data_IF_441027093289
#
_entry.id   IF_441027093289
#
_cell.length_a   1.000
_cell.length_b   1.000
_cell.length_c   1.000
_cell.angle_alpha   90.00
_cell.angle_beta   90.00
_cell.angle_gamma   90.00
#
_symmetry.space_group_name_H-M   'P 1'
#
loop_
_entity.id
_entity.type
_entity.pdbx_description
1 polymer ?
#
# COMPACT_ATOMS: atom_id res chain seq x y z
N UNK A 1 -19.44 0.00 8.70
CA UNK A 1 -18.53 0.56 8.00
C UNK A 1 -17.39 0.95 8.95
N UNK A 2 -16.15 0.53 8.23
CA UNK A 2 -14.74 1.27 9.33
C UNK A 2 -14.10 2.25 9.44
N UNK A 3 -13.37 2.85 10.01
CA UNK A 3 -13.04 4.11 9.68
C UNK A 3 -11.41 4.10 8.92
N UNK A 4 -11.26 4.86 7.84
CA UNK A 4 -10.10 4.48 7.48
C UNK A 4 -9.52 5.64 6.82
N UNK A 5 -8.54 6.00 6.94
CA UNK A 5 -7.21 7.35 6.34
C UNK A 5 -7.10 7.05 4.76
N UNK A 6 -7.00 8.37 4.31
CA UNK A 6 -7.31 7.93 2.25
C UNK A 6 -5.58 8.47 2.43
N UNK A 7 -4.84 8.16 1.24
CA UNK A 7 -3.74 8.92 0.20
C UNK A 7 -4.39 9.23 -0.85
N UNK A 8 -3.84 10.39 -1.25
CA UNK A 8 -4.35 11.24 -2.30
C UNK A 8 -3.25 11.13 -3.31
N UNK A 9 -3.34 10.38 -4.44
CA UNK A 9 -2.20 10.53 -5.55
C UNK A 9 -2.41 10.89 -6.38
N UNK A 10 -1.81 11.81 -7.32
CA UNK A 10 -2.38 12.02 -8.46
C UNK A 10 -1.29 11.11 -9.66
N UNK A 11 -1.90 10.02 -10.48
CA UNK A 11 -1.13 8.91 -10.80
C UNK A 11 -1.95 9.00 -12.25
N UNK A 12 -1.17 8.61 -13.10
CA UNK A 12 -2.02 8.26 -14.74
C UNK A 12 -2.41 6.90 -14.71
N UNK A 13 -3.59 6.60 -15.13
CA UNK A 13 -4.38 5.35 -14.92
C UNK A 13 -3.74 4.58 -16.36
N UNK A 14 -3.36 3.08 -15.60
CA UNK A 14 -2.59 2.25 -17.04
C UNK A 14 -3.77 1.98 -18.38
N UNK A 15 -5.21 2.26 -18.10
CA UNK A 15 -5.86 1.78 -18.73
C UNK A 15 -6.18 2.67 -19.44
N UNK A 16 -7.12 3.86 -19.11
CA UNK A 16 -7.29 4.87 -20.00
C UNK A 16 -6.38 5.80 -20.15
N UNK A 17 -5.07 6.11 -19.38
CA UNK A 17 -4.25 6.98 -19.72
C UNK A 17 -4.03 8.09 -19.39
N UNK A 18 -5.15 8.63 -18.55
CA UNK A 18 -5.64 9.73 -17.52
C UNK A 18 -5.00 10.00 -16.53
N UNK A 19 -4.51 11.20 -16.15
CA UNK A 19 -3.98 12.13 -14.67
C UNK A 19 -5.18 11.74 -14.11
N UNK A 20 -5.47 11.07 -13.10
CA UNK A 20 -6.88 10.99 -12.13
C UNK A 20 -6.08 11.08 -10.77
N UNK A 21 -6.61 11.35 -9.55
CA UNK A 21 -6.50 11.59 -8.47
C UNK A 21 -7.12 10.08 -7.49
N UNK A 22 -5.85 9.14 -7.84
CA UNK A 22 -5.94 8.03 -6.74
C UNK A 22 -5.88 8.46 -5.17
N UNK A 23 -7.59 7.42 -4.64
CA UNK A 23 -7.37 7.70 -3.29
C UNK A 23 -7.16 5.91 -2.65
N UNK A 24 -6.40 5.86 -2.11
CA UNK A 24 -6.25 5.11 -1.70
C UNK A 24 -6.07 4.64 0.12
N UNK A 25 -7.31 4.08 0.58
CA UNK A 25 -7.87 3.72 1.65
C UNK A 25 -7.01 2.86 2.57
N UNK A 26 -6.61 3.36 3.60
CA UNK A 26 -5.48 2.46 4.65
C UNK A 26 -6.05 2.91 5.75
N UNK A 27 -5.87 1.49 7.05
CA UNK A 27 -6.20 1.35 8.46
C UNK A 27 -4.49 1.91 9.16
N UNK A 28 -3.72 2.49 9.25
CA UNK A 28 -2.31 2.80 9.44
C UNK A 28 -2.29 4.00 10.45
N UNK A 29 -1.85 4.14 11.29
CA UNK A 29 -1.92 5.47 12.41
C UNK A 29 -2.96 5.69 13.64
N UNK A 30 -2.74 6.89 14.09
CA UNK A 30 -3.83 7.12 14.72
C UNK A 30 -5.37 7.70 13.92
N UNK A 31 -5.72 6.96 13.94
CA UNK A 31 -7.22 6.56 13.38
C UNK A 31 -8.44 8.28 13.44
N UNK A 32 -8.19 9.01 12.18
CA UNK A 32 -8.47 10.32 12.59
C UNK A 32 -9.73 10.37 11.42
N UNK A 33 -9.77 9.67 10.44
CA UNK A 33 -10.36 10.04 8.53
C UNK A 33 -9.24 11.40 8.08
N UNK A 34 -7.83 10.97 8.04
CA UNK A 34 -7.28 11.78 7.36
C UNK A 34 -7.17 11.80 5.75
N UNK A 35 -7.27 12.85 5.48
CA UNK A 35 -6.35 12.70 4.04
C UNK A 35 -5.14 13.02 3.92
N UNK A 36 -4.35 12.49 3.48
CA UNK A 36 -3.32 12.97 3.00
C UNK A 36 -2.64 13.25 1.66
N UNK A 37 -1.14 13.47 1.45
CA UNK A 37 -0.70 13.60 0.18
C UNK A 37 0.93 12.98 0.66
N UNK A 38 1.66 12.63 -0.77
CA UNK A 38 2.86 12.28 -1.15
C UNK A 38 3.80 13.48 -0.05
N UNK A 39 4.56 12.95 0.95
CA UNK A 39 5.39 13.87 1.63
C UNK A 39 5.53 14.53 3.28
N UNK A 40 3.80 13.65 3.37
CA UNK A 40 3.43 13.72 4.59
C UNK A 40 3.67 12.94 5.79
N UNK A 41 3.70 13.71 6.80
CA UNK A 41 4.17 12.99 7.94
C UNK A 41 3.04 11.89 8.07
N UNK A 42 3.16 10.62 8.72
CA UNK A 42 2.18 9.21 9.20
C UNK A 42 2.40 9.83 10.61
N UNK A 43 1.67 10.11 11.49
CA UNK A 43 1.40 10.32 12.82
C UNK A 43 1.25 9.18 13.32
N UNK A 44 2.07 8.90 14.25
CA UNK A 44 2.20 7.53 15.04
C UNK A 44 1.60 7.55 16.33
N UNK A 45 1.40 8.99 16.91
CA UNK A 45 1.38 9.55 18.41
C UNK A 45 -0.31 8.71 18.53
N UNK A 46 0.30 7.59 19.23
CA UNK A 46 -0.83 6.81 19.58
C UNK A 46 -0.91 5.21 19.95
N UNK A 47 -0.37 4.49 18.42
CA UNK A 47 0.18 3.27 18.11
C UNK A 47 0.93 3.51 17.06
N UNK A 48 2.37 3.38 17.21
CA UNK A 48 2.83 3.15 15.93
C UNK A 48 3.44 1.66 15.83
N UNK A 49 3.05 2.14 14.04
CA UNK A 49 3.23 0.54 13.45
C UNK A 49 4.21 -0.59 14.26
N UNK A 50 4.17 -1.47 15.01
CA UNK A 50 5.28 -2.67 15.24
C UNK A 50 5.20 -3.72 14.50
N UNK A 51 6.09 -3.83 13.99
CA UNK A 51 6.71 -5.21 13.49
C UNK A 51 7.32 -6.25 14.90
N UNK A 52 6.48 -6.90 15.19
CA UNK A 52 7.18 -7.61 16.41
C UNK A 52 6.75 -7.12 17.88
N UNK A 53 5.88 -6.00 17.74
CA UNK A 53 6.30 -5.52 19.35
C UNK A 53 7.14 -3.97 19.21
N UNK A 54 7.79 -3.79 18.36
CA UNK A 54 9.31 -2.74 17.81
C UNK A 54 8.59 -2.04 16.43
N UNK A 55 8.78 -0.30 16.88
CA UNK A 55 9.03 0.59 16.02
C UNK A 55 9.11 0.00 14.79
N UNK A 56 8.68 0.34 13.60
CA UNK A 56 9.69 -0.25 12.51
C UNK A 56 10.35 1.02 11.47
N UNK A 57 11.72 1.67 12.02
CA UNK A 57 12.45 2.66 11.07
C UNK A 57 12.02 2.00 10.10
N UNK A 58 12.60 2.81 9.14
CA UNK A 58 12.68 2.73 7.59
C UNK A 58 12.00 2.67 6.77
N UNK A 59 12.04 1.46 5.69
CA UNK A 59 10.43 1.42 4.42
C UNK A 59 9.68 0.53 4.93
N UNK A 60 8.22 0.70 4.85
CA UNK A 60 7.70 0.41 5.06
C UNK A 60 6.28 0.01 4.20
N UNK A 61 5.87 -1.21 3.75
CA UNK A 61 4.46 -1.09 3.01
C UNK A 61 3.46 -1.60 3.98
N UNK A 62 2.19 -1.31 3.05
CA UNK A 62 1.34 -1.10 4.29
C UNK A 62 0.35 -1.67 3.16
N UNK A 63 -1.09 -2.11 3.56
CA UNK A 63 -2.03 -2.85 2.67
C UNK A 63 -3.09 -1.84 2.57
N UNK A 64 -3.41 -1.45 1.52
CA UNK A 64 -4.45 -0.46 0.81
C UNK A 64 -5.68 -1.19 -0.06
N UNK A 65 -6.54 -0.80 -0.07
CA UNK A 65 -7.98 -0.47 -1.28
C UNK A 65 -7.86 0.54 -1.92
N UNK A 66 -7.59 0.67 -3.26
CA UNK A 66 -7.89 2.04 -4.14
C UNK A 66 -9.70 1.83 -4.26
N UNK A 67 -9.66 3.44 -3.90
CA UNK A 67 -11.31 3.69 -4.69
C UNK A 67 -11.28 3.29 -6.29
N UNK A 68 -13.00 3.21 -6.64
CA UNK A 68 -12.96 3.12 -7.95
C UNK A 68 -12.77 4.14 -9.15
N UNK A 69 -12.58 3.95 -9.76
CA UNK A 69 -12.20 5.38 -10.96
C UNK A 69 -13.91 5.56 -11.28
N UNK A 70 -14.44 6.38 -11.31
CA UNK A 70 -15.75 6.19 -12.32
C UNK A 70 -15.65 6.14 -14.07
N UNK A 71 -14.87 6.94 -13.75
CA UNK A 71 -14.58 6.76 -15.68
C UNK A 71 -13.85 6.07 -16.31
N UNK A 72 -12.88 5.04 -15.42
CA UNK A 72 -12.33 4.33 -16.14
C UNK A 72 -12.60 3.04 -15.33
N UNK A 73 -13.50 1.29 -15.84
CA UNK A 73 -13.83 0.54 -15.31
C UNK A 73 -12.57 -0.23 -14.83
N UNK A 74 -11.38 0.18 -14.13
CA UNK A 74 -10.37 -1.07 -13.69
C UNK A 74 -10.34 -0.86 -12.56
N UNK A 75 -10.51 -1.85 -12.28
CA UNK A 75 -10.93 -2.53 -10.86
C UNK A 75 -9.27 -3.03 -10.56
N UNK A 76 -8.85 -2.80 -9.23
CA UNK A 76 -7.64 -3.55 -8.14
C UNK A 76 -8.51 -4.30 -7.65
N UNK A 77 -7.43 -4.88 -7.56
CA UNK A 77 -7.82 -6.56 -6.77
C UNK A 77 -6.94 -6.42 -5.37
N UNK A 78 -5.70 -5.45 -5.28
CA UNK A 78 -4.96 -4.98 -4.14
C UNK A 78 -4.12 -4.11 -4.44
N UNK A 79 -4.21 -3.10 -3.39
CA UNK A 79 -2.65 -1.78 -3.28
C UNK A 79 -1.83 -1.94 -2.09
N UNK A 80 -0.94 -0.83 -2.18
CA UNK A 80 0.12 -0.64 -1.67
C UNK A 80 0.34 0.65 -0.96
N UNK A 81 0.51 1.03 -0.15
CA UNK A 81 0.96 2.28 0.39
C UNK A 81 2.74 1.96 0.74
N UNK A 82 3.57 2.66 0.44
CA UNK A 82 4.53 3.12 0.71
C UNK A 82 5.16 4.02 1.87
N UNK A 83 5.79 3.55 2.93
CA UNK A 83 6.37 4.31 3.62
C UNK A 83 7.61 4.50 4.25
N UNK A 84 8.00 5.51 3.68
CA UNK A 84 9.54 5.65 4.20
C UNK A 84 9.92 6.45 5.44
N UNK A 85 10.85 6.22 6.54
CA UNK A 85 11.00 7.34 8.01
C UNK A 85 9.77 7.69 8.25
N UNK A 86 8.37 7.37 8.13
CA UNK A 86 7.27 8.18 8.80
C UNK A 86 6.64 8.90 7.35
N UNK A 87 6.93 8.69 6.16
CA UNK A 87 6.48 9.58 5.25
C UNK A 87 5.96 8.76 4.32
N UNK A 88 4.91 9.25 3.60
CA UNK A 88 4.48 8.88 2.57
C UNK A 88 5.15 9.27 1.08
N UNK A 89 5.02 8.07 0.55
CA UNK A 89 6.07 8.12 -0.59
C UNK A 89 5.92 7.46 -1.90
N UNK A 90 4.85 6.72 -1.78
CA UNK A 90 4.11 6.44 -2.99
C UNK A 90 2.72 5.31 -2.90
N UNK A 91 2.44 4.56 -3.67
CA UNK A 91 1.02 3.75 -3.63
C UNK A 91 1.11 3.05 -5.51
N UNK A 92 1.16 1.96 -5.29
CA UNK A 92 0.55 1.28 -6.34
C UNK A 92 -0.23 -0.14 -6.46
N UNK A 93 -0.04 -0.91 -7.17
CA UNK A 93 -0.64 -2.34 -7.21
C UNK A 93 0.13 -3.01 -6.32
N UNK A 94 -0.46 -4.14 -5.74
CA UNK A 94 0.20 -5.34 -5.05
C UNK A 94 -0.35 -6.64 -5.97
N UNK A 95 0.87 -6.53 -6.55
CA UNK A 95 0.15 -7.55 -7.66
C UNK A 95 1.19 -9.09 -6.84
N UNK A 96 0.29 -9.89 -6.24
CA UNK A 96 0.95 -10.53 -4.96
C UNK A 96 2.63 -10.74 -4.65
N UNK A 97 2.73 -9.80 -4.63
CA UNK A 97 4.43 -9.13 -4.47
C UNK A 97 4.22 -9.14 -2.42
N UNK A 98 3.21 -8.67 -2.10
CA UNK A 98 3.50 -8.25 -0.26
C UNK A 98 1.67 -9.48 -0.27
N UNK A 99 2.66 -10.40 0.92
CA UNK A 99 1.02 -10.81 1.36
C UNK A 99 0.71 -10.36 3.09
N UNK A 100 0.42 -9.88 3.09
CA UNK A 100 -0.44 -9.01 5.11
C UNK A 100 -1.24 -10.34 5.53
N UNK A 101 -0.49 -10.35 6.47
CA UNK A 101 -1.29 -11.50 7.91
C UNK A 101 -2.61 -10.93 8.25
N UNK A 102 -3.58 -11.91 8.88
CA UNK A 102 -5.07 -11.66 9.28
C UNK A 102 -4.76 -10.07 10.46
N UNK A 103 -3.63 -10.06 10.66
CA UNK A 103 -3.51 -8.87 11.91
C UNK A 103 -2.02 -7.95 11.30
N UNK A 104 -1.94 -8.56 10.37
CA UNK A 104 -0.28 -7.70 9.79
C UNK A 104 -0.77 -6.80 8.44
N UNK A 105 -1.27 -6.03 8.90
CA UNK A 105 -1.57 -4.68 7.51
C UNK A 105 -0.19 -4.09 7.32
N UNK A 106 0.70 -4.23 8.20
CA UNK A 106 1.93 -3.01 8.17
C UNK A 106 3.47 -4.40 7.92
N UNK A 107 4.09 -3.94 6.75
CA UNK A 107 5.43 -5.14 6.89
C UNK A 107 6.92 -4.12 6.20
N UNK A 108 7.74 -4.38 7.22
CA UNK A 108 8.71 -4.01 6.82
C UNK A 108 9.46 -4.19 5.77
N UNK A 109 10.25 -3.39 4.99
CA UNK A 109 10.85 -4.10 3.46
C UNK A 109 11.70 -5.31 3.99
N UNK A 110 13.10 -4.80 4.85
CA UNK A 110 13.99 -5.36 5.18
C UNK A 110 13.68 -6.85 5.73
N UNK A 111 11.88 -7.32 6.47
CA UNK A 111 11.60 -8.69 6.34
C UNK A 111 11.21 -9.16 5.60
N UNK A 112 11.04 -8.52 4.05
CA UNK A 112 10.93 -9.57 3.25
C UNK A 112 12.23 -10.48 2.26
N UNK A 113 11.92 -11.39 2.74
CA UNK A 113 12.70 -13.06 1.81
C UNK A 113 11.67 -13.13 0.41
N UNK A 114 12.56 -12.73 -0.27
CA UNK A 114 11.64 -13.05 -1.49
C UNK A 114 10.99 -14.56 -1.87
N UNK A 115 9.20 -14.50 -1.95
CA UNK A 115 8.74 -15.45 -1.79
C UNK A 115 10.07 -16.63 -2.68
N UNK A 116 9.83 -17.63 -2.51
CA UNK A 116 10.51 -18.47 -3.42
C UNK A 116 10.21 -18.84 -4.23
N UNK A 117 10.63 -18.29 -5.58
CA UNK A 117 9.47 -18.64 -6.44
C UNK A 117 10.18 -19.82 -6.86
N UNK A 118 9.46 -20.84 -6.42
CA UNK A 118 9.68 -22.22 -7.52
C UNK A 118 9.36 -22.02 -8.77
N UNK A 119 9.85 -21.95 -9.86
CA UNK A 119 9.61 -21.99 -10.89
C UNK A 119 8.13 -21.74 -11.90
N UNK A 120 7.95 -20.98 -12.24
CA UNK A 120 7.59 -20.69 -13.21
C UNK A 120 7.68 -20.02 -15.02
N UNK A 121 9.36 -21.50 -14.70
CA UNK A 121 9.87 -21.24 -15.80
C UNK A 121 9.73 -22.73 -16.30
N UNK A 122 8.31 -23.15 -16.36
CA UNK A 122 8.52 -24.21 -17.68
C UNK A 122 7.02 -24.02 -19.04
N UNK A 123 7.45 -24.01 -19.41
CA UNK A 123 6.72 -24.45 -21.08
C UNK A 123 6.22 -23.29 -22.07
N UNK A 124 7.63 -22.58 -22.51
CA UNK A 124 7.45 -22.08 -23.71
C UNK A 124 9.13 -22.62 -24.37
N UNK A 125 8.95 -23.76 -24.93
CA UNK A 125 9.54 -24.60 -25.77
C UNK A 125 8.46 -25.11 -27.29
N UNK A 126 9.19 -24.40 -28.27
CA UNK A 126 8.97 -24.61 -29.76
C UNK A 126 7.38 -25.27 -29.87
#
# INVERSE_FOLDING_TARGET
MGTFDILVIPQRCEQCRNIVENRYQFKYGTPWQKEFSLGDDVNWEGNPIRWNGRPIPGLIVADAEIEPYPDCKFEYESSVIYIDNGKFIGAGRNSGRFQFGQDDYALPIESYRPLQFEEATQGVSE
#
